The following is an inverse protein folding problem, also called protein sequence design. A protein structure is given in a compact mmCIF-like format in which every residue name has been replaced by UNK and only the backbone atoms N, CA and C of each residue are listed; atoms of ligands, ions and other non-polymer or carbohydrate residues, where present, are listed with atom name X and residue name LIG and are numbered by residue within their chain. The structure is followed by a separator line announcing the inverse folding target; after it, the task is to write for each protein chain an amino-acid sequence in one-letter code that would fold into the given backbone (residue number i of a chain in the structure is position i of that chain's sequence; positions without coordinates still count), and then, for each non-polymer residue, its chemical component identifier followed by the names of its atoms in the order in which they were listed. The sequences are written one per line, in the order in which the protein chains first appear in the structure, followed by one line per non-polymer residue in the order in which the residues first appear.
data_IF_607299339367
#
_entry.id   IF_607299339367
#
_cell.length_a   1.000
_cell.length_b   1.000
_cell.length_c   1.000
_cell.angle_alpha   90.00
_cell.angle_beta   90.00
_cell.angle_gamma   90.00
#
_symmetry.space_group_name_H-M   'P 1'
#
loop_
_entity.id
_entity.type
_entity.pdbx_description
1 polymer ?
#
# COMPACT_ATOMS: atom_id res chain seq x y z
N UNK A 1 -13.28 23.91 43.59
CA UNK A 1 -12.96 24.21 42.44
C UNK A 1 -11.61 23.54 42.27
N UNK A 2 -10.69 23.57 42.97
CA UNK A 2 -9.16 23.19 42.62
C UNK A 2 -9.27 21.56 42.79
N UNK A 3 -9.84 21.22 43.04
CA UNK A 3 -10.41 19.50 43.45
C UNK A 3 -10.51 18.96 41.76
N UNK A 4 -11.20 19.58 41.58
CA UNK A 4 -11.84 19.24 39.74
C UNK A 4 -11.09 19.82 38.43
N UNK A 5 -9.69 20.45 38.94
CA UNK A 5 -8.84 20.74 37.71
C UNK A 5 -7.90 19.74 38.04
N UNK A 6 -7.41 19.50 39.64
CA UNK A 6 -6.23 18.33 40.14
C UNK A 6 -6.86 16.76 39.36
N UNK A 7 -8.03 16.36 39.19
CA UNK A 7 -8.49 15.65 38.85
C UNK A 7 -8.21 15.03 37.87
N UNK A 8 -9.07 16.50 37.14
CA UNK A 8 -8.72 16.65 35.13
C UNK A 8 -7.66 16.22 34.83
N UNK A 9 -6.46 17.14 35.45
CA UNK A 9 -5.02 17.30 34.86
C UNK A 9 -4.35 15.79 35.03
N UNK A 10 -4.96 14.94 36.58
CA UNK A 10 -4.21 13.72 36.39
C UNK A 10 -4.74 12.95 35.19
N UNK A 11 -6.47 12.80 34.88
CA UNK A 11 -6.98 11.65 34.18
C UNK A 11 -6.07 12.20 32.72
N UNK A 12 -5.86 13.07 32.27
CA UNK A 12 -6.10 13.40 31.02
C UNK A 12 -4.33 13.17 30.88
N UNK A 13 -3.37 13.01 32.06
CA UNK A 13 -1.92 12.84 31.88
C UNK A 13 -1.49 11.00 32.31
N UNK A 14 -3.04 10.54 32.99
CA UNK A 14 -3.13 8.94 33.23
C UNK A 14 -2.85 8.36 31.85
N UNK A 15 -4.22 8.84 31.19
CA UNK A 15 -4.17 8.51 29.65
C UNK A 15 -3.19 7.65 28.53
N UNK A 16 -2.25 8.75 28.50
CA UNK A 16 -1.17 8.71 27.70
C UNK A 16 -0.27 7.41 28.16
N UNK A 17 0.26 7.92 29.48
CA UNK A 17 1.20 7.52 30.70
C UNK A 17 0.63 5.60 30.97
N UNK A 18 -0.63 5.05 30.63
CA UNK A 18 -0.80 3.71 30.62
C UNK A 18 -1.07 3.28 29.06
N UNK A 19 -1.36 4.16 27.98
CA UNK A 19 -1.36 3.48 27.15
C UNK A 19 0.57 3.83 26.84
N UNK A 20 1.03 4.33 27.02
CA UNK A 20 2.72 3.83 26.83
C UNK A 20 2.92 2.95 27.52
N UNK A 21 3.07 2.63 28.57
CA UNK A 21 3.39 1.42 29.78
C UNK A 21 2.57 0.08 28.98
N UNK A 22 1.11 0.24 28.30
CA UNK A 22 0.71 -0.82 27.32
C UNK A 22 1.72 -1.03 26.76
N UNK A 23 2.00 -0.34 25.89
CA UNK A 23 3.00 -0.56 24.99
C UNK A 23 4.19 -1.04 24.76
N UNK A 24 4.72 -0.85 26.09
CA UNK A 24 5.86 -1.31 26.27
C UNK A 24 5.92 -2.41 27.44
N UNK A 25 4.53 -2.77 27.58
CA UNK A 25 4.33 -4.31 28.33
C UNK A 25 4.96 -5.42 27.64
N UNK A 26 4.85 -5.03 26.37
CA UNK A 26 4.99 -6.40 25.46
C UNK A 26 4.09 -6.94 25.23
N UNK A 27 2.43 -6.30 25.86
CA UNK A 27 1.27 -6.88 25.25
C UNK A 27 0.35 -6.51 24.02
N UNK A 28 0.98 -5.25 23.55
CA UNK A 28 0.24 -4.74 22.70
C UNK A 28 0.32 -5.76 21.29
N UNK A 29 0.06 -5.81 20.56
CA UNK A 29 -0.36 -6.47 19.29
C UNK A 29 0.90 -6.12 18.28
N UNK A 30 1.42 -6.84 17.96
CA UNK A 30 2.89 -6.52 16.93
C UNK A 30 3.39 -7.59 15.88
N UNK A 31 2.56 -8.38 15.79
CA UNK A 31 2.58 -9.38 14.82
C UNK A 31 1.72 -9.14 13.98
N UNK A 32 1.85 -9.65 12.58
CA UNK A 32 1.11 -10.02 11.09
C UNK A 32 -0.02 -10.95 11.64
N UNK A 33 0.34 -11.80 12.72
CA UNK A 33 -0.49 -12.89 13.04
C UNK A 33 -1.61 -12.21 13.92
N UNK A 34 -1.43 -11.34 14.77
CA UNK A 34 -2.02 -10.62 15.74
C UNK A 34 -3.49 -10.31 15.50
N UNK A 35 -4.38 -10.20 16.24
CA UNK A 35 -5.77 -9.63 15.96
C UNK A 35 -5.41 -8.28 15.88
N UNK A 36 -6.22 -7.03 15.32
CA UNK A 36 -6.33 -5.89 15.09
C UNK A 36 -6.84 -5.30 16.17
N UNK A 37 -6.17 -4.24 16.83
CA UNK A 37 -6.68 -3.42 18.00
C UNK A 37 -8.22 -2.84 17.91
N UNK A 38 -9.04 -2.30 18.37
CA UNK A 38 -10.13 -2.02 18.24
C UNK A 38 -9.94 -0.67 17.74
N UNK A 39 -10.65 -0.18 16.54
CA UNK A 39 -10.70 1.13 15.82
C UNK A 39 -8.82 1.37 15.31
N UNK A 40 -8.30 0.46 15.16
CA UNK A 40 -6.91 0.38 14.50
C UNK A 40 -6.98 0.81 13.09
N UNK A 41 -8.18 0.02 12.62
CA UNK A 41 -8.23 0.08 10.95
C UNK A 41 -8.56 1.54 10.62
N UNK A 42 -9.62 1.44 11.53
CA UNK A 42 -10.31 2.89 11.04
C UNK A 42 -9.93 4.10 11.44
N UNK A 43 -8.87 4.25 12.16
CA UNK A 43 -8.17 5.37 12.37
C UNK A 43 -7.16 5.48 10.93
N UNK A 44 -6.08 3.86 10.75
CA UNK A 44 -5.45 3.98 9.84
C UNK A 44 -5.70 4.70 8.58
N UNK A 45 -7.44 4.01 8.18
CA UNK A 45 -8.25 4.18 6.83
C UNK A 45 -8.38 5.98 7.12
N UNK A 46 -8.88 6.57 8.12
CA UNK A 46 -9.76 7.57 8.07
C UNK A 46 -8.19 8.66 8.08
N UNK A 47 -7.04 8.39 8.55
CA UNK A 47 -5.63 8.96 8.49
C UNK A 47 -5.08 8.90 6.80
N UNK A 48 -5.01 7.52 6.30
CA UNK A 48 -4.95 8.02 4.99
C UNK A 48 -5.85 8.32 4.07
N UNK A 49 -6.86 8.10 4.03
CA UNK A 49 -8.12 9.01 2.99
C UNK A 49 -7.70 10.88 3.19
N UNK A 50 -7.55 11.15 4.67
CA UNK A 50 -7.78 12.59 4.66
C UNK A 50 -6.54 13.03 4.11
N UNK A 51 -4.94 12.29 4.04
CA UNK A 51 -3.95 12.28 3.75
C UNK A 51 -4.06 12.43 1.89
N UNK A 52 -4.58 11.33 1.29
CA UNK A 52 -4.78 11.41 0.02
C UNK A 52 -5.94 12.63 -1.02
N UNK A 53 -6.95 12.78 0.00
CA UNK A 53 -7.24 13.76 -0.24
C UNK A 53 -6.80 14.93 -0.30
N UNK A 54 -5.52 15.32 0.18
CA UNK A 54 -5.11 16.67 0.48
C UNK A 54 -3.96 16.94 -0.86
N UNK A 55 -3.70 15.70 -1.14
CA UNK A 55 -2.20 15.46 -1.49
C UNK A 55 -2.08 14.83 -3.22
N UNK A 56 -3.59 14.28 -2.97
CA UNK A 56 -3.79 13.12 -4.74
C UNK A 56 -3.91 14.44 -5.88
N UNK A 57 -2.51 14.27 -6.68
CA UNK A 57 -2.88 15.35 -7.80
C UNK A 57 -4.09 14.91 -8.70
N UNK A 58 -4.52 15.74 -9.48
CA UNK A 58 -5.46 15.87 -10.12
C UNK A 58 -5.19 15.28 -11.77
N UNK A 59 -5.72 14.60 -12.90
CA UNK A 59 -5.20 14.47 -14.06
C UNK A 59 -6.23 13.32 -14.63
N UNK A 60 -6.85 13.66 -15.85
CA UNK A 60 -7.92 12.82 -16.23
C UNK A 60 -7.42 11.18 -16.65
N UNK A 61 -8.10 10.92 -17.07
CA UNK A 61 -7.64 9.60 -17.18
C UNK A 61 -8.05 9.16 -18.77
N UNK A 62 -9.24 10.22 -19.32
CA UNK A 62 -8.96 10.22 -20.66
C UNK A 62 -7.84 10.33 -21.36
N UNK A 63 -6.76 11.46 -20.72
CA UNK A 63 -5.33 11.78 -21.74
C UNK A 63 -4.31 10.58 -21.56
N UNK A 64 -4.75 9.31 -20.89
CA UNK A 64 -3.89 7.97 -20.89
C UNK A 64 -4.56 7.15 -22.50
N UNK A 65 -3.36 7.00 -23.13
CA UNK A 65 -3.41 5.89 -24.60
C UNK A 65 -3.17 4.06 -24.22
N UNK A 66 -4.13 3.69 -25.06
CA UNK A 66 -3.65 2.57 -25.01
C UNK A 66 -2.15 1.63 -24.84
N UNK A 67 -1.43 2.52 -24.92
CA UNK A 67 0.55 2.31 -25.05
C UNK A 67 0.96 2.96 -23.56
N UNK A 68 0.44 3.78 -23.33
CA UNK A 68 1.11 3.89 -21.37
C UNK A 68 -0.16 2.77 -20.92
N UNK A 69 -1.08 2.09 -21.33
CA UNK A 69 -1.81 1.24 -20.66
C UNK A 69 -0.66 -0.38 -21.00
N UNK A 70 0.02 -0.29 -21.92
CA UNK A 70 0.68 -1.82 -22.08
C UNK A 70 2.11 -1.53 -20.75
N UNK A 71 2.67 0.01 -21.51
CA UNK A 71 3.49 0.41 -20.32
C UNK A 71 3.29 0.26 -19.26
N UNK A 72 2.02 0.43 -18.45
CA UNK A 72 1.62 -0.06 -17.50
C UNK A 72 1.80 -0.89 -16.66
N UNK A 73 1.18 -1.90 -17.63
CA UNK A 73 1.01 -3.61 -17.71
C UNK A 73 2.41 -4.26 -17.52
N UNK A 74 3.77 -3.76 -18.00
CA UNK A 74 4.81 -3.85 -17.80
C UNK A 74 5.53 -3.50 -16.66
N UNK A 75 5.36 -2.30 -15.74
CA UNK A 75 5.85 -2.05 -14.82
C UNK A 75 5.13 -2.65 -13.97
N UNK A 76 3.72 -2.95 -13.89
CA UNK A 76 2.84 -3.72 -12.84
C UNK A 76 3.24 -4.98 -12.91
N UNK A 77 4.00 -5.86 -13.18
CA UNK A 77 4.20 -6.92 -13.37
C UNK A 77 5.42 -7.27 -12.57
N UNK A 78 6.37 -5.94 -13.32
CA UNK A 78 7.88 -6.54 -12.31
C UNK A 78 7.78 -5.41 -10.99
N UNK A 79 6.71 -5.01 -10.32
CA UNK A 79 6.42 -4.20 -9.45
C UNK A 79 5.69 -4.49 -8.05
N UNK A 80 4.35 -5.01 -9.13
CA UNK A 80 3.12 -4.76 -8.40
C UNK A 80 2.72 -6.14 -8.09
N UNK A 81 3.54 -7.53 -7.74
CA UNK A 81 3.25 -8.38 -8.16
C UNK A 81 2.11 -9.46 -6.44
N UNK A 82 2.18 -8.02 -5.40
CA UNK A 82 1.64 -8.65 -3.92
C UNK A 82 -0.27 -8.26 -4.53
N UNK A 83 -0.26 -7.36 -5.37
CA UNK A 83 -1.71 -7.26 -5.97
C UNK A 83 -2.48 -8.23 -6.83
N UNK A 84 -1.50 -9.30 -7.40
CA UNK A 84 -2.54 -10.30 -8.21
C UNK A 84 -2.40 -10.14 -9.62
N UNK A 85 -2.15 -10.72 -10.27
CA UNK A 85 -2.49 -10.78 -11.97
C UNK A 85 -4.53 -10.74 -12.63
N UNK A 86 -4.76 -10.52 -13.50
CA UNK A 86 -5.96 -11.66 -14.12
C UNK A 86 -5.98 -12.68 -14.39
N UNK A 87 -6.62 -13.45 -13.77
CA UNK A 87 -6.78 -14.84 -13.97
C UNK A 87 -5.77 -15.70 -13.09
N UNK A 88 -4.79 -15.03 -12.85
CA UNK A 88 -3.80 -15.39 -11.51
C UNK A 88 -4.09 -14.46 -9.92
N UNK A 89 -5.06 -14.95 -9.47
CA UNK A 89 -5.12 -14.44 -8.02
C UNK A 89 -3.91 -15.11 -7.32
N UNK A 90 -3.24 -14.06 -6.44
CA UNK A 90 -2.10 -14.59 -5.41
C UNK A 90 -1.53 -16.00 -5.46
N UNK A 91 -0.97 -16.13 -5.82
CA UNK A 91 0.07 -18.01 -6.35
C UNK A 91 0.63 -17.99 -5.15
N UNK A 92 0.25 -19.07 -4.24
CA UNK A 92 1.56 -20.15 -3.35
C UNK A 92 1.78 -19.54 -1.89
N UNK A 93 2.09 -19.95 -1.22
CA UNK A 93 2.27 -19.46 0.34
C UNK A 93 2.81 -18.19 0.23
N UNK A 94 2.48 -17.27 0.24
CA UNK A 94 3.21 -15.83 0.37
C UNK A 94 3.05 -15.27 1.93
N UNK A 95 4.29 -14.62 2.38
CA UNK A 95 4.09 -13.92 3.44
C UNK A 95 2.57 -13.23 4.06
N UNK A 96 2.00 -13.49 4.93
CA UNK A 96 1.11 -12.59 4.80
C UNK A 96 1.51 -11.11 5.17
N UNK A 97 0.86 -10.00 5.08
CA UNK A 97 0.87 -8.85 5.25
C UNK A 97 -0.91 -8.44 6.07
N UNK A 98 -0.68 -6.99 6.69
CA UNK A 98 -1.47 -6.60 7.29
C UNK A 98 -1.25 -5.41 7.06
N UNK A 99 -2.15 -4.48 6.82
CA UNK A 99 -3.86 -5.25 5.52
C UNK A 99 -3.43 -6.13 4.72
N UNK A 100 -4.11 -7.38 4.31
CA UNK A 100 -3.71 -7.70 2.74
C UNK A 100 -4.12 -7.11 1.77
N UNK A 101 -3.23 -7.17 0.79
CA UNK A 101 -3.28 -6.25 -0.72
C UNK A 101 -4.60 -6.74 -1.10
N UNK A 102 -5.20 -5.72 -1.66
CA UNK A 102 -6.69 -5.83 -2.42
C UNK A 102 -6.01 -6.58 -3.91
N UNK A 103 -6.88 -7.25 -4.62
CA UNK A 103 -6.51 -7.81 -5.52
C UNK A 103 -7.20 -6.72 -6.65
N UNK A 104 -6.07 -6.67 -7.40
CA UNK A 104 -6.83 -5.19 -8.39
C UNK A 104 -7.38 -5.27 -9.53
N UNK A 105 -7.30 -7.25 -9.55
CA UNK A 105 -7.93 -7.36 -11.55
C UNK A 105 -8.94 -8.43 -10.35
N UNK A 106 -9.54 -7.95 -9.35
CA UNK A 106 -11.09 -9.02 -9.60
C UNK A 106 -11.94 -7.83 -8.88
N UNK A 107 -13.15 -8.32 -9.33
CA UNK A 107 -14.65 -7.03 -9.06
C UNK A 107 -14.07 -6.95 -7.50
N UNK A 108 -13.80 -7.75 -6.69
CA UNK A 108 -13.86 -7.11 -5.30
C UNK A 108 -12.94 -5.91 -4.81
N UNK A 109 -11.63 -5.94 -5.83
CA UNK A 109 -10.58 -4.85 -5.80
C UNK A 109 -10.53 -4.17 -6.69
N UNK A 110 -11.11 -3.93 -8.06
CA UNK A 110 -10.93 -3.03 -8.54
C UNK A 110 -11.18 -1.53 -7.73
N UNK A 111 -10.31 -0.14 -8.22
CA UNK A 111 -10.02 0.65 -7.92
C UNK A 111 -10.63 1.87 -9.21
N UNK A 112 -11.54 1.41 -10.23
CA UNK A 112 -11.74 1.76 -11.62
C UNK A 112 -12.83 3.06 -10.65
N UNK A 113 -13.68 3.05 -9.96
CA UNK A 113 -14.77 4.05 -9.08
C UNK A 113 -13.28 5.38 -8.06
N UNK A 114 -12.44 5.05 -7.91
CA UNK A 114 -11.41 6.44 -7.74
C UNK A 114 -10.96 7.36 -8.20
N UNK A 115 -10.20 8.28 -8.14
CA UNK A 115 -10.00 9.10 -9.34
C UNK A 115 -7.95 8.30 -9.42
N UNK A 116 -7.60 8.86 -10.80
CA UNK A 116 -6.02 8.12 -10.89
C UNK A 116 -5.62 8.39 -9.97
N UNK A 117 -5.22 9.82 -9.61
CA UNK A 117 -4.56 10.46 -9.03
C UNK A 117 -4.57 9.74 -7.28
N UNK A 118 -5.28 9.07 -7.24
CA UNK A 118 -5.65 8.37 -5.61
C UNK A 118 -4.52 7.19 -5.76
N UNK A 119 -4.63 6.47 -6.80
CA UNK A 119 -3.44 5.27 -6.96
C UNK A 119 -2.40 6.20 -7.38
N UNK A 120 -2.39 6.88 -8.36
CA UNK A 120 -0.73 7.37 -7.81
C UNK A 120 -0.14 7.99 -7.15
N UNK A 121 -0.92 8.88 -5.90
CA UNK A 121 -0.46 8.86 -4.75
C UNK A 121 0.11 7.75 -3.81
N UNK A 122 -0.76 6.53 -4.01
CA UNK A 122 -0.26 4.98 -3.13
C UNK A 122 0.71 4.39 -3.51
N UNK A 123 1.00 4.33 -5.20
CA UNK A 123 2.40 4.19 -5.45
C UNK A 123 3.55 5.09 -5.24
N UNK A 124 3.49 6.49 -5.46
CA UNK A 124 4.73 6.98 -5.12
C UNK A 124 4.97 7.36 -3.74
N UNK A 125 4.18 7.19 -3.26
CA UNK A 125 4.42 7.74 -1.35
C UNK A 125 4.49 6.16 -0.36
N UNK A 126 3.81 4.97 -1.47
CA UNK A 126 3.50 3.58 -0.05
C UNK A 126 2.24 4.01 0.46
N UNK A 127 1.99 3.32 1.45
CA UNK A 127 1.69 2.87 2.53
C UNK A 127 1.73 2.78 4.47
N UNK A 128 2.03 3.65 4.94
CA UNK A 128 3.01 3.37 5.90
C UNK A 128 2.20 2.33 6.79
N UNK A 129 3.07 1.45 7.41
CA UNK A 129 2.89 0.00 8.70
C UNK A 129 2.04 -0.76 7.65
N UNK A 130 2.14 -0.67 6.29
CA UNK A 130 1.57 -1.77 5.62
C UNK A 130 2.57 -2.30 4.87
N UNK A 131 2.65 -3.23 3.93
CA UNK A 131 3.62 -3.99 2.79
C UNK A 131 3.57 -3.30 1.96
N UNK A 132 2.78 -2.20 1.25
CA UNK A 132 3.17 -1.20 0.22
C UNK A 132 4.28 -0.53 0.09
N UNK A 133 5.72 -0.54 -0.14
CA UNK A 133 6.72 0.42 -0.25
C UNK A 133 6.12 1.60 -1.01
N UNK A 134 7.12 2.73 -0.92
CA UNK A 134 6.97 4.01 -1.46
C UNK A 134 8.09 3.41 -3.23
N UNK A 135 7.38 3.91 -4.47
CA UNK A 135 8.04 3.37 -5.63
C UNK A 135 8.56 4.97 -6.07
N UNK A 136 8.77 5.87 -5.51
CA UNK A 136 9.46 7.25 -5.50
C UNK A 136 10.94 7.26 -6.42
N UNK A 137 11.90 6.11 -5.59
CA UNK A 137 13.36 6.07 -6.02
C UNK A 137 13.22 4.91 -6.51
N UNK A 138 11.91 4.05 -7.46
CA UNK A 138 12.75 3.01 -8.10
C UNK A 138 11.62 3.27 -9.62
N UNK A 139 11.29 4.21 -9.85
CA UNK A 139 9.77 4.28 -11.33
C UNK A 139 9.74 5.60 -11.46
N UNK A 140 9.72 6.07 -12.81
CA UNK A 140 9.73 6.96 -13.11
C UNK A 140 9.00 8.00 -12.72
N UNK A 141 8.12 8.76 -12.55
CA UNK A 141 6.97 9.98 -12.27
C UNK A 141 5.89 9.46 -13.34
N UNK A 142 6.51 9.10 -14.69
CA UNK A 142 5.59 8.13 -15.87
C UNK A 142 5.07 7.26 -15.48
N UNK A 143 6.26 6.42 -15.10
CA UNK A 143 5.94 4.80 -14.78
C UNK A 143 4.74 5.05 -14.11
N UNK A 144 5.11 5.39 -12.81
CA UNK A 144 3.82 5.59 -11.32
C UNK A 144 2.41 5.97 -12.45
N UNK A 145 2.40 6.93 -12.69
CA UNK A 145 1.12 7.93 -13.70
C UNK A 145 0.59 6.67 -14.35
N UNK A 146 1.52 5.60 -15.43
CA UNK A 146 0.98 4.36 -16.11
C UNK A 146 0.49 3.34 -15.58
N UNK A 147 0.89 3.00 -14.58
CA UNK A 147 0.75 1.68 -13.13
C UNK A 147 -0.77 2.18 -12.46
N UNK A 148 -0.87 3.79 -12.43
CA UNK A 148 -2.23 4.21 -11.66
C UNK A 148 -3.23 4.13 -13.02
N UNK A 149 -3.14 4.68 -14.43
CA UNK A 149 -4.13 3.97 -15.58
C UNK A 149 -4.10 3.11 -15.69
N UNK A 150 -3.45 2.01 -15.51
CA UNK A 150 -3.73 0.67 -16.02
C UNK A 150 -4.63 0.07 -14.94
N UNK A 151 -4.20 0.54 -13.15
CA UNK A 151 -5.62 -0.26 -12.50
C UNK A 151 -6.84 0.43 -12.33
N UNK A 152 -6.59 1.84 -12.60
CA UNK A 152 -7.61 2.40 -12.98
C UNK A 152 -8.75 2.52 -14.26
N UNK A 153 -8.42 1.33 -15.03
CA UNK A 153 -9.20 0.66 -16.47
C UNK A 153 -8.75 -0.55 -16.09
N UNK A 154 -8.92 -1.25 -14.99
CA UNK A 154 -8.96 -2.76 -14.93
C UNK A 154 -10.13 -3.54 -15.04
N UNK A 155 -11.36 -2.89 -15.45
CA UNK A 155 -12.31 -3.66 -15.82
C UNK A 155 -12.33 -3.57 -17.32
N UNK A 156 -11.49 -2.55 -17.96
CA UNK A 156 -11.73 -2.58 -19.51
C UNK A 156 -10.33 -2.08 -19.91
N UNK A 157 -9.63 -3.13 -19.85
CA UNK A 157 -8.55 -2.95 -20.18
C UNK A 157 -8.15 -3.43 -21.78
N UNK A 158 -7.65 -2.75 -22.77
CA UNK A 158 -6.99 -3.15 -24.57
C UNK A 158 -6.70 -4.27 -23.68
N UNK A 159 -6.47 -5.26 -25.26
CA UNK A 159 -6.25 -7.10 -25.56
C UNK A 159 -4.58 -6.65 -25.34
N UNK A 160 -3.81 -5.76 -25.61
CA UNK A 160 -2.13 -5.87 -25.38
C UNK A 160 -1.85 -5.54 -24.21
N UNK A 161 -2.18 -4.58 -23.10
CA UNK A 161 -2.06 -4.38 -21.82
C UNK A 161 -2.39 -6.08 -21.39
N UNK A 162 -3.68 -6.42 -21.19
CA UNK A 162 -4.03 -7.94 -20.91
C UNK A 162 -2.91 -9.24 -21.11
N UNK A 163 -2.70 -8.96 -22.43
CA UNK A 163 -1.43 -9.91 -22.98
C UNK A 163 -0.53 -9.63 -22.04
N UNK A 164 -0.02 -8.54 -22.00
CA UNK A 164 0.98 -8.51 -21.17
C UNK A 164 0.93 -8.65 -19.40
N UNK A 165 -0.15 -8.66 -19.12
CA UNK A 165 -0.32 -9.31 -17.89
C UNK A 165 -0.01 -10.77 -17.61
N UNK A 166 -0.70 -11.61 -18.59
CA UNK A 166 -0.88 -12.90 -18.69
C UNK A 166 -0.06 -13.59 -19.06
N UNK A 167 1.73 -12.40 -19.48
CA UNK A 167 2.45 -13.91 -19.19
C UNK A 167 3.41 -14.18 -18.56
N UNK A 168 4.05 -15.27 -18.20
CA UNK A 168 4.41 -15.89 -17.13
C UNK A 168 5.48 -14.97 -16.24
N UNK A 169 5.58 -14.86 -15.02
CA UNK A 169 5.88 -13.73 -14.01
C UNK A 169 7.53 -13.85 -14.38
N UNK A 170 7.71 -12.26 -14.48
CA UNK A 170 9.14 -12.62 -14.78
C UNK A 170 9.81 -12.46 -13.16
N UNK A 171 10.93 -13.20 -13.24
CA UNK A 171 11.68 -13.56 -12.22
C UNK A 171 12.23 -12.64 -11.42
N UNK A 172 12.09 -12.24 -10.14
CA UNK A 172 12.73 -11.47 -9.36
C UNK A 172 14.04 -11.06 -9.88
N UNK A 173 15.03 -9.94 -9.66
CA UNK A 173 16.01 -10.05 -9.70
C UNK A 173 16.49 -10.49 -8.54
N UNK A 174 17.57 -11.51 -9.13
CA UNK A 174 18.08 -11.85 -7.55
C UNK A 174 18.73 -10.75 -6.50
N UNK A 175 18.70 -11.01 -5.11
CA UNK A 175 18.45 -9.56 -4.29
C UNK A 175 19.54 -10.02 -4.21
N UNK A 176 20.04 -8.78 -4.05
CA UNK A 176 21.49 -7.86 -3.80
C UNK A 176 22.17 -8.10 -2.73
N UNK A 177 23.01 -8.64 -2.67
CA UNK A 177 23.47 -9.08 -0.85
C UNK A 177 23.46 -7.95 -0.11
N UNK A 178 22.98 -7.83 1.00
CA UNK A 178 23.07 -6.83 2.00
C UNK A 178 23.94 -6.26 1.61
N UNK A 179 24.18 -5.17 1.74
CA UNK A 179 25.44 -4.30 1.44
C UNK A 179 26.21 -3.91 3.19
N UNK A 180 25.65 -4.94 4.13
CA UNK A 180 26.37 -5.00 5.60
C UNK A 180 26.48 -6.13 6.13
N UNK A 181 26.54 -7.58 5.14
CA UNK A 181 27.08 -9.03 5.86
C UNK A 181 28.53 -8.53 6.70
N UNK A 182 29.26 -7.85 6.21
CA UNK A 182 30.42 -7.98 6.95
C UNK A 182 30.43 -7.47 7.95
N UNK A 183 30.00 -6.62 8.47
CA UNK A 183 30.44 -6.24 10.25
C UNK A 183 29.87 -6.38 11.97
N UNK A 184 29.09 -7.80 11.13
CA UNK A 184 28.45 -8.45 12.36
C UNK A 184 29.05 -9.69 12.91
N UNK A 185 30.54 -10.09 12.63
CA UNK A 185 31.47 -10.61 13.02
C UNK A 185 32.73 -9.99 13.76
N UNK A 186 32.25 -9.42 14.79
CA UNK A 186 33.28 -9.02 15.60
C UNK A 186 33.00 -8.70 17.02
#
# INVERSE_FOLDING_TARGET
MKTFWGGLILGLAAVPVLGIAYVLSGYAPAAVADRPVPLEQFLAGAALAARIHREAPQRDLAGFTDADLVAGANVYRRSCGCHGLPDSPRRGPRPVTFPTPPQLFTPDGYVTDDPVGVSYWKVKNGIRLTGMPSFKSVLSDEQMWQVAALVAKADKLPKEALDVLKQPPVPAPAAAPPANATKLQK
#
